data_IF_392167397741
#
_entry.id   IF_392167397741
#
_cell.length_a   1.000
_cell.length_b   1.000
_cell.length_c   1.000
_cell.angle_alpha   90.00
_cell.angle_beta   90.00
_cell.angle_gamma   90.00
#
_symmetry.space_group_name_H-M   'P 1'
#
loop_
_entity.id
_entity.type
_entity.pdbx_description
1 polymer ?
#
# COMPACT_ATOMS: atom_id res chain seq x y z
N UNK A 1 -13.97 6.20 -23.96
CA UNK A 1 -12.40 5.52 -23.56
C UNK A 1 -12.36 4.71 -22.70
N UNK A 2 -11.45 3.33 -23.10
CA UNK A 2 -11.47 2.28 -22.28
C UNK A 2 -10.30 2.09 -21.49
N UNK A 3 -10.62 1.87 -20.13
CA UNK A 3 -10.03 1.97 -18.68
C UNK A 3 -9.02 0.70 -18.42
N UNK A 4 -8.10 1.00 -18.14
CA UNK A 4 -6.63 -0.11 -17.70
C UNK A 4 -7.46 -1.38 -17.41
N UNK A 5 -8.17 -1.58 -16.45
CA UNK A 5 -8.88 -2.93 -16.07
C UNK A 5 -9.73 -3.73 -17.48
N UNK A 6 -10.41 -2.32 -18.23
CA UNK A 6 -11.29 -3.19 -19.16
C UNK A 6 -10.07 -3.50 -20.77
N UNK A 7 -8.77 -3.31 -20.61
CA UNK A 7 -8.46 -3.74 -21.51
C UNK A 7 -7.30 -4.62 -21.40
N UNK A 8 -7.13 -4.85 -20.13
CA UNK A 8 -6.49 -6.20 -19.21
C UNK A 8 -7.72 -7.47 -19.55
N UNK A 9 -8.89 -6.86 -19.23
CA UNK A 9 -10.02 -7.71 -19.08
C UNK A 9 -10.09 -8.38 -21.00
N UNK A 10 -9.70 -7.63 -21.94
CA UNK A 10 -9.78 -7.71 -22.84
C UNK A 10 -8.66 -8.94 -23.53
N UNK A 11 -7.64 -8.09 -23.09
CA UNK A 11 -6.36 -9.20 -23.78
C UNK A 11 -5.73 -10.14 -23.03
N UNK A 12 -6.93 -10.90 -21.68
CA UNK A 12 -7.03 -11.83 -20.77
C UNK A 12 -7.93 -12.80 -21.30
N UNK A 13 -9.29 -12.34 -21.83
CA UNK A 13 -10.40 -12.91 -22.06
C UNK A 13 -9.83 -13.69 -23.74
N UNK A 14 -9.41 -12.57 -24.89
CA UNK A 14 -8.81 -13.15 -26.10
C UNK A 14 -7.46 -14.41 -25.75
N UNK A 15 -6.63 -14.27 -24.66
CA UNK A 15 -6.05 -15.22 -24.63
C UNK A 15 -6.29 -16.52 -24.45
N UNK A 16 -7.07 -16.58 -23.52
CA UNK A 16 -7.06 -17.26 -22.41
C UNK A 16 -8.65 -17.97 -22.39
N UNK A 17 -10.27 -17.47 -22.94
CA UNK A 17 -11.35 -17.62 -22.87
C UNK A 17 -11.61 -18.45 -21.82
N UNK A 18 -12.36 -19.40 -22.06
CA UNK A 18 -12.54 -19.77 -20.59
C UNK A 18 -11.81 -20.73 -19.75
N UNK A 19 -10.15 -20.50 -19.75
CA UNK A 19 -9.33 -20.78 -19.38
C UNK A 19 -8.42 -20.23 -18.19
N UNK A 20 -9.39 -18.58 -18.07
CA UNK A 20 -8.72 -17.55 -17.64
C UNK A 20 -9.84 -18.03 -16.09
N UNK A 21 -10.23 -18.88 -15.64
CA UNK A 21 -10.69 -19.81 -14.25
C UNK A 21 -9.94 -20.50 -13.97
N UNK A 22 -9.16 -21.03 -14.78
CA UNK A 22 -7.88 -21.41 -13.94
C UNK A 22 -6.91 -20.82 -13.07
N UNK A 23 -6.76 -19.14 -13.26
CA UNK A 23 -6.13 -18.48 -13.10
C UNK A 23 -6.36 -17.51 -11.60
N UNK A 24 -5.40 -17.62 -11.24
CA UNK A 24 -5.58 -16.14 -9.99
C UNK A 24 -4.91 -15.01 -10.27
N UNK A 25 -5.97 -14.05 -10.16
CA UNK A 25 -5.82 -12.74 -10.44
C UNK A 25 -5.61 -11.93 -9.15
N UNK A 26 -4.82 -11.00 -8.94
CA UNK A 26 -4.34 -10.30 -7.82
C UNK A 26 -4.11 -9.27 -8.43
N UNK A 27 -5.22 -7.87 -7.32
CA UNK A 27 -5.24 -6.99 -7.51
C UNK A 27 -4.69 -6.61 -6.26
N UNK A 28 -4.46 -4.49 -6.10
CA UNK A 28 -3.99 -4.28 -5.03
C UNK A 28 -5.18 -4.62 -3.63
N UNK A 29 -6.45 -4.19 -4.64
CA UNK A 29 -7.61 -3.64 -3.71
C UNK A 29 -9.03 -4.43 -3.98
N UNK A 30 -9.76 -4.89 -3.23
CA UNK A 30 -11.13 -5.56 -3.32
C UNK A 30 -11.65 -4.76 -4.51
N UNK A 31 -11.85 -3.63 -4.52
CA UNK A 31 -12.77 -2.71 -5.85
C UNK A 31 -12.02 -2.61 -7.08
N UNK A 32 -10.94 -2.97 -7.40
CA UNK A 32 -10.40 -3.19 -8.74
C UNK A 32 -10.98 -4.51 -9.43
N UNK A 33 -11.12 -5.11 -8.56
CA UNK A 33 -11.73 -6.99 -8.70
C UNK A 33 -13.27 -6.29 -9.63
N UNK A 34 -14.28 -5.31 -9.09
CA UNK A 34 -15.19 -4.91 -9.25
C UNK A 34 -15.43 -4.55 -10.56
N UNK A 35 -14.59 -3.71 -11.48
CA UNK A 35 -14.70 -3.09 -12.34
C UNK A 35 -14.07 -4.32 -13.31
N UNK A 36 -13.13 -5.04 -13.24
CA UNK A 36 -12.63 -5.96 -14.00
C UNK A 36 -13.59 -7.07 -14.18
N UNK A 37 -14.50 -7.55 -13.42
CA UNK A 37 -15.69 -8.28 -13.68
C UNK A 37 -16.80 -7.92 -13.84
N UNK A 38 -16.94 -6.62 -14.08
CA UNK A 38 -17.85 -5.56 -14.80
C UNK A 38 -17.46 -5.34 -16.28
N UNK A 39 -15.85 -5.35 -16.65
CA UNK A 39 -15.79 -5.31 -18.40
C UNK A 39 -15.83 -7.04 -18.52
N UNK A 40 -14.58 -7.90 -18.09
CA UNK A 40 -15.01 -8.82 -18.38
C UNK A 40 -16.35 -9.46 -18.62
N UNK A 41 -17.42 -9.34 -17.92
CA UNK A 41 -18.78 -9.90 -18.18
C UNK A 41 -19.34 -9.51 -19.23
N UNK A 42 -18.87 -7.72 -19.50
CA UNK A 42 -19.33 -7.35 -21.03
C UNK A 42 -18.96 -7.94 -22.12
N UNK A 43 -17.27 -8.39 -21.87
CA UNK A 43 -16.27 -8.66 -23.03
C UNK A 43 -17.01 -10.16 -23.32
N UNK A 44 -17.08 -10.80 -22.28
CA UNK A 44 -17.93 -12.45 -22.23
C UNK A 44 -19.00 -12.56 -23.15
N UNK A 45 -19.68 -11.67 -22.51
CA UNK A 45 -21.71 -11.77 -23.32
C UNK A 45 -21.62 -13.15 -23.13
N UNK A 46 -21.46 -13.88 -22.58
CA UNK A 46 -21.93 -15.10 -22.03
C UNK A 46 -21.33 -15.63 -20.85
N UNK A 47 -22.31 -16.49 -19.81
CA UNK A 47 -21.95 -16.90 -18.76
C UNK A 47 -20.30 -17.77 -19.18
N UNK A 48 -19.66 -17.27 -17.65
CA UNK A 48 -18.56 -18.27 -17.51
C UNK A 48 -17.72 -18.56 -16.05
N UNK A 49 -17.14 -19.53 -16.30
CA UNK A 49 -16.75 -19.72 -14.43
C UNK A 49 -15.41 -18.60 -14.27
N UNK A 50 -15.62 -18.02 -12.88
CA UNK A 50 -14.42 -16.85 -12.97
C UNK A 50 -13.49 -17.62 -12.05
N UNK A 51 -12.34 -16.61 -12.61
CA UNK A 51 -11.26 -16.83 -12.03
C UNK A 51 -10.52 -16.89 -10.30
N UNK A 52 -10.29 -17.46 -10.04
CA UNK A 52 -9.82 -17.19 -8.90
C UNK A 52 -9.25 -15.24 -8.32
N UNK A 53 -10.21 -14.67 -7.30
CA UNK A 53 -9.55 -13.12 -7.02
C UNK A 53 -8.88 -13.22 -5.46
N UNK A 54 -7.41 -13.03 -5.64
CA UNK A 54 -6.80 -12.37 -4.79
C UNK A 54 -6.30 -10.65 -4.17
N UNK A 55 -5.69 -10.57 -3.14
CA UNK A 55 -5.16 -9.34 -2.67
C UNK A 55 -3.94 -10.31 -2.24
N UNK A 56 -3.03 -9.15 -2.04
CA UNK A 56 -2.24 -9.02 -1.80
C UNK A 56 -2.37 -9.51 -0.18
N UNK A 57 -2.72 -9.17 0.69
CA UNK A 57 -3.02 -9.48 1.99
C UNK A 57 -3.83 -10.59 2.03
N UNK A 58 -4.69 -10.82 0.95
CA UNK A 58 -5.16 -12.62 0.95
C UNK A 58 -4.12 -13.64 0.92
N UNK A 59 -3.57 -13.45 0.11
CA UNK A 59 -2.33 -14.18 -0.47
C UNK A 59 -1.26 -14.53 0.56
N UNK A 60 -0.73 -13.14 1.35
CA UNK A 60 0.04 -13.61 2.55
C UNK A 60 -0.69 -13.53 3.77
N UNK A 61 -1.90 -13.92 3.90
CA UNK A 61 -2.48 -14.21 4.94
C UNK A 61 -2.35 -15.96 4.58
N UNK A 62 -2.42 -16.45 3.62
CA UNK A 62 -2.54 -17.96 3.61
C UNK A 62 -0.92 -18.43 3.47
N UNK A 63 0.13 -17.70 2.74
CA UNK A 63 1.23 -17.96 2.82
C UNK A 63 1.97 -18.21 4.26
N UNK A 64 1.73 -17.06 5.18
CA UNK A 64 2.20 -16.96 6.51
C UNK A 64 1.13 -18.08 7.78
N UNK A 65 -0.11 -18.26 6.94
CA UNK A 65 -0.65 -18.61 8.24
C UNK A 65 -1.22 -18.12 9.70
N UNK A 66 -0.57 -16.34 9.52
CA UNK A 66 -1.32 -15.76 10.42
C UNK A 66 -2.45 -14.69 9.97
N UNK A 67 -3.51 -14.72 10.89
CA UNK A 67 -4.33 -13.35 10.99
C UNK A 67 -4.45 -12.29 11.38
N UNK A 68 -4.89 -11.61 10.44
CA UNK A 68 -4.95 -10.10 10.66
C UNK A 68 -5.32 -9.72 12.04
N UNK A 69 -5.34 -8.81 12.92
CA UNK A 69 -5.89 -8.45 14.50
C UNK A 69 -7.19 -7.32 13.94
N UNK A 70 -7.96 -7.14 14.96
CA UNK A 70 -8.19 -5.89 15.02
C UNK A 70 -7.71 -4.84 15.03
N UNK A 71 -7.84 -3.48 14.92
CA UNK A 71 -7.39 -2.25 14.94
C UNK A 71 -7.19 -1.36 16.83
N UNK A 72 -8.36 -1.74 17.47
CA UNK A 72 -8.52 -1.43 18.75
C UNK A 72 -7.31 -2.89 19.39
N UNK A 73 -7.51 -3.72 19.25
CA UNK A 73 -6.97 -4.99 20.08
C UNK A 73 -5.20 -4.92 19.97
N UNK A 74 -4.92 -4.44 18.70
CA UNK A 74 -3.40 -4.37 18.57
C UNK A 74 -2.91 -3.42 19.01
N UNK A 75 -3.43 -2.15 19.04
CA UNK A 75 -3.00 -0.91 19.77
C UNK A 75 -3.07 -1.25 21.24
N UNK A 76 -4.37 -1.98 21.63
CA UNK A 76 -4.20 -2.65 23.31
C UNK A 76 -3.01 -3.50 23.72
N UNK A 77 -2.86 -3.97 22.81
CA UNK A 77 -1.83 -5.44 23.42
C UNK A 77 0.00 -4.60 22.76
N UNK A 78 -0.13 -3.39 21.98
CA UNK A 78 0.78 -2.68 22.15
C UNK A 78 0.87 -1.92 23.57
N UNK A 79 -0.04 -1.55 23.80
CA UNK A 79 -0.16 -0.56 25.15
C UNK A 79 0.51 -1.15 26.52
N UNK A 80 -0.06 -2.44 26.49
CA UNK A 80 0.37 -3.55 27.83
C UNK A 80 2.13 -3.63 28.36
N UNK A 81 2.16 -3.34 26.73
CA UNK A 81 3.86 -3.80 26.32
C UNK A 81 4.25 -2.68 26.86
N UNK A 82 4.26 -1.13 25.85
CA UNK A 82 4.49 -0.06 26.35
C UNK A 82 4.67 0.37 27.89
N UNK A 83 3.32 -0.02 28.38
CA UNK A 83 3.40 0.42 29.98
C UNK A 83 4.24 -0.02 30.52
N UNK A 84 5.03 -0.96 30.32
CA UNK A 84 6.03 -1.70 30.78
C UNK A 84 7.23 -0.70 31.29
N UNK A 85 7.43 0.12 30.28
CA UNK A 85 8.58 0.97 30.21
C UNK A 85 7.99 2.70 30.64
N UNK A 86 6.78 3.22 30.66
CA UNK A 86 6.02 4.20 30.53
C UNK A 86 4.59 4.20 30.57
N UNK A 87 4.67 5.19 32.32
CA UNK A 87 3.70 5.55 32.82
C UNK A 87 3.05 6.06 32.22
N UNK A 88 1.98 5.95 31.23
CA UNK A 88 1.25 6.92 30.19
C UNK A 88 -0.25 6.31 30.21
N UNK A 89 -1.31 6.93 30.56
CA UNK A 89 -2.56 6.48 30.57
C UNK A 89 -3.26 6.17 29.11
N UNK A 90 -3.81 5.26 28.84
CA UNK A 90 -4.20 4.24 27.17
C UNK A 90 -4.71 5.28 26.19
N UNK A 91 -5.91 6.12 26.89
CA UNK A 91 -6.24 7.41 26.55
C UNK A 91 -4.77 8.44 25.45
N UNK A 92 -4.00 8.76 26.49
CA UNK A 92 -3.42 9.09 26.01
C UNK A 92 -2.09 8.61 25.07
N UNK A 93 -2.40 7.61 25.17
CA UNK A 93 -1.21 6.77 24.86
C UNK A 93 -1.96 6.19 22.94
N UNK A 94 -3.59 5.70 23.15
CA UNK A 94 -4.00 5.42 22.06
C UNK A 94 -3.66 5.61 20.64
N UNK A 95 -3.38 7.37 20.45
CA UNK A 95 -3.15 7.69 19.00
C UNK A 95 -1.60 8.16 18.47
N UNK A 96 -0.78 8.07 19.94
CA UNK A 96 0.44 7.57 19.46
C UNK A 96 0.63 6.04 19.29
N UNK A 97 0.08 5.20 19.70
CA UNK A 97 0.09 4.19 19.17
C UNK A 97 -0.32 3.74 18.21
N UNK A 98 -1.69 4.19 17.75
CA UNK A 98 -2.15 3.96 16.10
C UNK A 98 -0.92 4.47 15.30
N UNK A 99 0.06 5.31 15.78
CA UNK A 99 0.60 5.74 15.11
C UNK A 99 2.08 4.99 15.01
N UNK A 100 2.44 4.40 16.08
CA UNK A 100 3.67 3.36 16.11
C UNK A 100 3.03 2.00 15.39
N UNK A 101 2.00 1.76 15.56
CA UNK A 101 1.48 0.72 15.04
C UNK A 101 1.41 0.37 13.44
N UNK A 102 1.56 1.98 12.85
CA UNK A 102 1.79 2.13 11.01
C UNK A 102 3.12 2.39 11.14
N UNK A 103 3.94 3.19 11.80
CA UNK A 103 5.63 2.84 11.30
C UNK A 103 6.33 1.18 11.84
N UNK A 104 5.58 0.29 12.93
CA UNK A 104 6.10 -1.21 12.91
C UNK A 104 5.89 -1.94 11.82
N UNK A 105 4.34 -1.38 11.06
CA UNK A 105 3.74 -2.49 9.84
C UNK A 105 4.37 -1.52 9.12
N UNK A 106 4.76 -0.57 8.79
CA UNK A 106 5.91 0.20 7.62
C UNK A 106 7.56 -0.80 7.32
N UNK A 107 7.90 -0.55 8.70
CA UNK A 107 9.07 -1.25 8.85
C UNK A 107 9.36 -2.69 8.53
N UNK A 108 8.33 -3.86 8.60
CA UNK A 108 8.32 -4.56 8.34
C UNK A 108 7.48 -5.23 6.61
N UNK A 109 6.99 -4.36 6.22
CA UNK A 109 6.74 -4.15 4.72
C UNK A 109 7.81 -4.43 3.90
N UNK A 110 8.59 -2.88 4.48
CA UNK A 110 9.96 -2.72 3.59
C UNK A 110 11.17 -3.74 4.12
N UNK A 111 11.17 -4.39 4.91
CA UNK A 111 12.05 -5.35 6.06
C UNK A 111 13.43 -4.91 6.34
N UNK A 112 13.06 -3.74 6.73
CA UNK A 112 14.18 -2.57 7.26
C UNK A 112 14.68 -3.81 8.70
N UNK A 113 15.66 -3.60 9.10
CA UNK A 113 16.13 -3.81 10.05
C UNK A 113 15.92 -3.20 11.64
N UNK A 114 15.11 -3.46 12.16
CA UNK A 114 14.69 -2.83 13.32
C UNK A 114 15.48 -2.64 14.60
N UNK A 115 16.82 -3.42 14.30
CA UNK A 115 17.67 -3.63 15.29
C UNK A 115 18.45 -2.51 15.43
N UNK A 116 18.77 -2.51 13.81
CA UNK A 116 19.66 -1.38 13.30
C UNK A 116 19.02 -0.02 13.53
N UNK A 117 17.79 -0.25 12.84
CA UNK A 117 16.90 1.08 12.81
C UNK A 117 16.96 2.11 14.33
N UNK A 118 16.64 1.13 15.24
CA UNK A 118 16.10 1.87 16.38
C UNK A 118 17.64 2.62 17.46
N UNK A 119 18.87 1.25 17.04
CA UNK A 119 19.81 2.09 17.62
C UNK A 119 20.77 2.92 17.09
N UNK A 120 20.52 2.90 15.54
CA UNK A 120 21.11 3.94 14.88
C UNK A 120 20.76 5.63 15.14
N UNK A 121 19.46 5.49 15.59
CA UNK A 121 19.07 7.12 16.05
C UNK A 121 19.19 6.92 17.33
N UNK A 122 19.73 6.40 18.21
CA UNK A 122 20.22 6.74 19.40
C UNK A 122 22.14 6.67 19.01
N UNK A 123 22.73 6.74 18.34
CA UNK A 123 24.22 6.93 17.60
C UNK A 123 24.10 7.65 16.19
N UNK A 124 23.48 8.82 16.61
CA UNK A 124 23.52 9.79 14.90
C UNK A 124 24.95 9.88 14.46
N UNK A 125 25.78 9.96 15.17
CA UNK A 125 27.12 10.46 14.86
C UNK A 125 27.82 9.39 13.69
N UNK A 126 27.16 7.86 13.84
CA UNK A 126 27.57 6.95 12.41
C UNK A 126 26.85 6.78 11.34
N UNK A 127 25.26 7.28 11.72
CA UNK A 127 24.47 7.30 10.56
C UNK A 127 25.18 7.71 9.58
N UNK A 128 26.04 8.83 9.36
CA UNK A 128 26.45 9.90 8.78
C UNK A 128 27.55 9.18 7.22
N UNK A 129 27.99 8.25 7.99
CA UNK A 129 29.04 7.54 7.56
C UNK A 129 28.30 6.75 6.26
N UNK A 130 27.62 5.69 6.04
CA UNK A 130 26.80 4.70 5.52
C UNK A 130 25.91 4.53 5.04
N UNK A 131 24.60 5.41 4.60
CA UNK A 131 23.09 5.22 4.09
C UNK A 131 22.82 4.90 2.65
N UNK A 132 24.27 4.11 2.00
CA UNK A 132 24.22 3.98 0.51
C UNK A 132 23.03 2.74 0.23
N UNK A 133 22.97 1.98 1.54
CA UNK A 133 21.99 0.62 1.05
C UNK A 133 20.85 0.92 1.50
N UNK A 134 20.23 1.71 1.76
CA UNK A 134 18.87 2.24 2.69
C UNK A 134 17.96 2.44 1.22
N UNK A 135 16.84 2.43 1.05
CA UNK A 135 15.69 2.87 -0.32
C UNK A 135 15.20 4.13 0.09
N UNK A 136 15.03 4.69 -1.36
CA UNK A 136 14.20 5.97 -0.96
C UNK A 136 13.54 6.59 0.57
N UNK A 137 12.17 5.04 0.62
CA UNK A 137 11.25 5.13 1.75
C UNK A 137 11.74 4.85 3.35
N UNK A 138 13.22 4.45 3.28
CA UNK A 138 13.94 4.67 4.83
C UNK A 138 14.50 5.61 4.52
N UNK A 139 15.31 5.95 3.96
CA UNK A 139 15.67 7.50 3.63
C UNK A 139 14.66 8.32 4.36
N UNK A 140 13.49 8.78 3.58
CA UNK A 140 12.48 9.48 4.31
C UNK A 140 11.94 9.23 5.78
N UNK A 141 11.74 8.22 5.97
CA UNK A 141 11.42 7.50 7.73
C UNK A 141 12.68 8.22 8.20
N UNK A 142 13.96 7.74 7.97
CA UNK A 142 15.31 8.12 8.91
C UNK A 142 15.41 9.35 8.79
N UNK A 143 14.70 10.42 7.86
CA UNK A 143 15.03 12.12 7.61
C UNK A 143 14.09 12.06 8.55
N UNK A 144 12.28 11.92 8.64
CA UNK A 144 11.72 12.73 9.78
C UNK A 144 12.23 12.79 10.71
N UNK A 145 12.84 10.93 11.88
CA UNK A 145 13.31 11.03 12.58
C UNK A 145 14.52 11.67 12.95
N UNK A 146 15.55 11.72 11.88
CA UNK A 146 16.90 13.35 12.32
C UNK A 146 16.05 14.06 12.28
N UNK A 147 15.67 14.99 12.06
CA UNK A 147 15.05 16.49 12.14
C UNK A 147 14.73 16.62 13.66
N UNK A 148 14.60 15.28 14.15
CA UNK A 148 14.13 15.72 15.67
C UNK A 148 15.54 15.29 16.78
N UNK A 149 16.48 15.16 16.20
CA UNK A 149 17.64 14.35 17.14
C UNK A 149 19.05 15.77 17.07
N UNK A 150 18.74 16.95 16.70
CA UNK A 150 19.82 18.20 17.35
C UNK A 150 20.26 17.79 18.45
N UNK A 151 21.08 17.78 19.04
CA UNK A 151 21.73 17.71 20.37
C UNK A 151 21.76 19.29 21.45
N UNK A 152 22.02 20.01 20.59
CA UNK A 152 22.57 21.06 21.38
C UNK A 152 21.90 21.67 22.10
N UNK A 153 20.36 21.85 22.68
CA UNK A 153 19.73 22.50 22.90
C UNK A 153 18.69 21.68 23.27
N UNK A 154 18.67 20.83 24.06
CA UNK A 154 17.36 19.42 24.38
C UNK A 154 16.51 20.26 25.27
N UNK A 155 15.54 20.79 24.63
CA UNK A 155 14.16 20.77 25.46
C UNK A 155 13.62 19.84 26.58
N UNK A 156 12.80 19.86 27.37
CA UNK A 156 12.40 18.41 28.51
C UNK A 156 11.43 17.36 27.42
N UNK A 157 10.71 18.21 26.64
CA UNK A 157 10.07 17.25 25.68
C UNK A 157 10.90 16.54 24.73
N UNK A 158 11.83 17.13 23.89
CA UNK A 158 13.06 16.29 23.12
C UNK A 158 13.53 15.33 24.05
N UNK A 159 14.12 15.57 25.39
CA UNK A 159 15.04 14.46 26.53
C UNK A 159 13.58 13.05 26.35
N UNK A 160 12.69 13.74 26.95
CA UNK A 160 11.43 12.18 26.84
C UNK A 160 11.31 11.57 25.53
N UNK A 161 11.07 12.74 24.65
CA UNK A 161 11.28 11.86 23.24
C UNK A 161 12.44 10.63 23.15
N UNK A 162 13.31 11.27 23.25
CA UNK A 162 14.64 10.59 23.17
C UNK A 162 14.62 9.22 24.25
N UNK A 163 14.02 9.15 25.52
CA UNK A 163 13.51 8.06 26.43
C UNK A 163 13.12 7.01 25.42
N UNK A 164 11.93 8.02 25.24
CA UNK A 164 11.19 6.64 24.51
C UNK A 164 11.03 6.01 23.34
N UNK A 165 12.05 6.70 22.28
CA UNK A 165 12.65 6.15 21.35
C UNK A 165 13.70 4.79 21.79
N UNK A 166 14.61 5.51 22.71
CA UNK A 166 15.41 4.32 23.42
C UNK A 166 14.35 2.86 23.30
N UNK A 167 13.28 2.99 24.21
CA UNK A 167 12.41 1.78 24.20
C UNK A 167 12.04 0.97 23.06
N UNK A 168 11.35 1.90 21.92
CA UNK A 168 10.72 1.30 20.66
C UNK A 168 11.45 -0.11 19.91
N UNK A 169 12.79 -0.16 20.16
CA UNK A 169 13.33 -1.20 19.80
C UNK A 169 13.03 -2.47 20.59
N UNK A 170 13.21 -2.54 22.02
CA UNK A 170 12.53 -4.15 22.57
C UNK A 170 11.30 -3.64 22.63
N UNK A 171 10.67 -2.69 22.28
CA UNK A 171 8.62 -2.70 22.13
C UNK A 171 8.65 -3.03 21.11
N UNK A 172 8.39 -3.41 20.16
CA UNK A 172 8.85 -3.74 18.34
C UNK A 172 8.67 -5.31 18.65
N UNK A 173 10.45 -6.03 19.11
CA UNK A 173 10.59 -7.12 19.12
C UNK A 173 9.35 -8.05 20.58
N UNK A 174 9.09 -7.53 21.80
CA UNK A 174 8.52 -7.49 22.78
C UNK A 174 6.80 -7.77 21.81
N UNK A 175 6.67 -6.75 21.21
CA UNK A 175 4.92 -6.63 20.61
C UNK A 175 4.69 -7.78 19.76
N UNK A 176 5.78 -7.88 18.36
CA UNK A 176 5.70 -9.01 17.45
C UNK A 176 5.71 -10.49 18.53
N UNK A 177 6.87 -10.63 19.16
CA UNK A 177 6.49 -11.97 19.86
C UNK A 177 5.10 -12.10 20.34
N UNK A 178 4.69 -11.61 21.22
CA UNK A 178 3.49 -11.35 21.96
C UNK A 178 2.30 -11.54 20.74
N UNK A 179 2.22 -10.83 19.66
CA UNK A 179 1.19 -11.17 18.49
C UNK A 179 1.04 -12.78 17.84
N UNK A 180 2.86 -12.86 18.04
CA UNK A 180 2.80 -14.35 17.30
C UNK A 180 1.93 -15.32 18.58
N UNK A 181 2.30 -15.13 19.47
CA UNK A 181 1.79 -15.99 20.62
C UNK A 181 0.24 -16.14 21.16
N UNK A 182 -0.72 -15.02 20.41
CA UNK A 182 -2.36 -14.48 19.98
C UNK A 182 -2.23 -15.42 18.68
N UNK A 183 -1.64 -15.69 18.13
CA UNK A 183 -1.43 -15.96 16.42
C UNK A 183 -2.68 -15.20 15.96
N UNK A 184 -2.44 -13.41 16.05
CA UNK A 184 -2.85 -12.53 15.21
C UNK A 184 -1.60 -11.58 15.03
N UNK A 185 -1.53 -10.88 14.16
CA UNK A 185 -0.57 -9.81 13.55
C UNK A 185 -1.32 -8.72 12.66
N UNK A 186 -0.58 -7.22 12.76
CA UNK A 186 -0.56 -6.32 11.86
C UNK A 186 -0.09 -6.75 10.38
N UNK A 187 -0.74 -5.72 9.43
CA UNK A 187 -0.56 -6.21 8.08
C UNK A 187 0.67 -6.72 7.68
N UNK A 188 2.02 -5.57 8.02
CA UNK A 188 3.08 -5.94 7.13
C UNK A 188 3.68 -6.93 8.38
N UNK A 189 3.62 -7.09 9.56
CA UNK A 189 3.89 -8.89 10.03
C UNK A 189 3.57 -9.86 9.31
N UNK A 190 2.33 -9.57 8.58
CA UNK A 190 2.00 -11.02 7.78
C UNK A 190 2.61 -11.08 6.59
N UNK A 191 3.02 -9.64 6.20
CA UNK A 191 3.21 -9.73 4.86
C UNK A 191 5.24 -10.06 4.57
N UNK A 192 5.44 -9.66 6.11
CA UNK A 192 7.02 -9.93 6.16
C UNK A 192 7.34 -12.13 6.25
N UNK A 193 6.23 -11.99 7.64
CA UNK A 193 6.35 -13.94 7.35
C UNK A 193 5.83 -14.16 6.31
N UNK A 194 4.95 -13.86 5.37
CA UNK A 194 5.17 -14.58 3.91
C UNK A 194 5.95 -14.61 3.26
N UNK A 195 6.80 -13.51 3.55
CA UNK A 195 8.53 -13.24 2.39
C UNK A 195 9.05 -14.23 2.80
N UNK A 196 9.48 -14.26 4.37
CA UNK A 196 10.60 -15.40 5.01
C UNK A 196 10.07 -16.28 4.50
N UNK A 197 8.44 -16.93 4.96
CA UNK A 197 8.26 -18.06 4.45
C UNK A 197 8.80 -18.53 3.21
N UNK A 198 8.25 -17.62 2.39
CA UNK A 198 8.34 -17.94 0.68
C UNK A 198 10.26 -17.71 0.34
N UNK A 199 10.95 -17.37 1.04
CA UNK A 199 12.52 -17.78 0.94
C UNK A 199 13.30 -19.03 1.81
N UNK A 200 12.53 -19.49 2.21
CA UNK A 200 12.49 -20.78 2.80
C UNK A 200 13.14 -22.08 1.57
N UNK A 201 13.92 -22.78 2.59
CA UNK A 201 13.88 -24.31 1.03
C UNK A 201 12.35 -24.71 1.34
N UNK A 202 11.70 -25.33 0.16
CA UNK A 202 10.82 -25.96 -0.07
C UNK A 202 9.31 -25.44 0.13
N UNK A 203 9.17 -24.02 0.02
CA UNK A 203 7.63 -23.89 -0.05
C UNK A 203 7.05 -23.83 -1.50
N UNK A 204 6.16 -24.42 -1.79
CA UNK A 204 5.14 -24.82 -3.14
C UNK A 204 4.14 -24.17 -2.68
N UNK A 205 2.99 -23.78 -3.52
CA UNK A 205 2.00 -23.33 -3.27
C UNK A 205 1.18 -24.67 -3.49
N UNK A 206 -0.04 -24.63 -2.98
CA UNK A 206 -0.68 -26.45 -2.99
C UNK A 206 -0.96 -26.51 -4.26
N UNK A 207 -1.41 -25.53 -5.32
CA UNK A 207 -2.11 -25.86 -6.05
C UNK A 207 -1.35 -24.90 -7.11
N UNK A 208 -0.46 -25.84 -8.65
CA UNK A 208 0.09 -25.05 -9.25
C UNK A 208 -1.05 -23.81 -10.07
N UNK A 209 -1.09 -22.78 -10.28
CA UNK A 209 -1.91 -22.05 -10.33
C UNK A 209 -1.10 -20.66 -11.40
N UNK A 210 -1.67 -20.19 -12.15
CA UNK A 210 -0.84 -19.58 -12.58
C UNK A 210 -1.82 -18.21 -12.37
N UNK A 211 -0.81 -17.02 -12.36
CA UNK A 211 -1.01 -15.73 -11.83
C UNK A 211 -1.02 -14.31 -12.91
N UNK A 212 -2.31 -13.99 -12.54
CA UNK A 212 -2.42 -12.30 -13.10
C UNK A 212 -1.94 -11.26 -12.07
N UNK A 213 -1.09 -10.48 -12.56
CA UNK A 213 -0.76 -9.51 -11.25
C UNK A 213 -1.24 -8.33 -11.95
N UNK A 214 -1.99 -6.81 -11.51
CA UNK A 214 -2.46 -5.84 -12.33
C UNK A 214 -2.61 -5.02 -11.31
N UNK A 215 -2.81 -3.69 -11.86
CA UNK A 215 -3.28 -2.60 -11.29
C UNK A 215 -1.93 -2.12 -10.12
N UNK A 216 -1.01 -2.27 -9.97
CA UNK A 216 0.15 -2.40 -8.86
C UNK A 216 0.56 -1.14 -9.45
N UNK A 217 1.26 -0.31 -8.46
CA UNK A 217 2.23 1.15 -8.81
C UNK A 217 3.25 0.93 -7.90
N UNK A 218 3.66 1.15 -6.41
CA UNK A 218 4.44 1.35 -5.61
C UNK A 218 4.33 0.43 -4.87
N UNK A 219 5.94 -0.57 -4.56
CA UNK A 219 5.94 -2.18 -3.75
C UNK A 219 6.65 -2.16 -3.06
N UNK A 220 6.11 -2.57 -1.48
CA UNK A 220 7.05 -2.79 -0.30
C UNK A 220 7.73 -3.84 -0.96
N UNK A 221 8.53 -4.21 0.13
CA UNK A 221 9.92 -5.22 -0.56
C UNK A 221 9.06 -6.80 0.11
N UNK A 222 8.08 -6.58 0.70
CA UNK A 222 7.56 -7.88 0.90
C UNK A 222 6.77 -7.93 -0.57
N UNK A 223 6.18 -7.25 -1.38
CA UNK A 223 5.29 -7.74 -2.13
C UNK A 223 6.22 -7.61 -3.38
N UNK A 224 7.48 -7.15 -3.82
CA UNK A 224 8.54 -7.18 -4.62
C UNK A 224 9.36 -8.89 -4.52
N UNK A 225 9.28 -9.39 -3.01
CA UNK A 225 9.58 -10.74 -2.89
C UNK A 225 8.76 -11.62 -3.16
N UNK A 226 7.13 -11.60 -3.45
CA UNK A 226 6.20 -12.26 -3.51
C UNK A 226 5.91 -12.23 -4.79
N UNK A 227 5.91 -11.49 -5.70
CA UNK A 227 5.91 -11.25 -7.17
C UNK A 227 7.19 -11.80 -7.65
N UNK A 228 8.64 -11.70 -7.14
CA UNK A 228 9.49 -12.43 -7.85
C UNK A 228 9.26 -14.12 -7.77
N UNK A 229 9.01 -14.44 -6.28
CA UNK A 229 8.53 -15.78 -5.98
C UNK A 229 7.30 -16.61 -6.74
N UNK A 230 6.40 -15.99 -7.35
CA UNK A 230 5.09 -15.98 -8.25
C UNK A 230 5.78 -15.81 -9.89
N UNK A 231 6.58 -14.98 -10.56
CA UNK A 231 7.37 -15.14 -11.56
C UNK A 231 8.58 -16.69 -11.66
N UNK A 232 8.62 -17.23 -10.65
CA UNK A 232 9.88 -18.06 -10.91
C UNK A 232 9.25 -19.72 -10.45
N UNK A 233 7.95 -19.62 -9.47
CA UNK A 233 6.95 -20.68 -8.58
C UNK A 233 5.76 -21.00 -10.01
N UNK A 234 5.20 -20.77 -10.76
CA UNK A 234 4.38 -20.40 -11.37
C UNK A 234 4.30 -19.06 -12.92
N UNK A 235 3.66 -19.90 -13.74
CA UNK A 235 2.96 -19.06 -14.67
C UNK A 235 2.75 -17.84 -14.52
N UNK A 236 3.32 -16.34 -14.68
CA UNK A 236 2.67 -15.35 -13.97
C UNK A 236 2.80 -14.08 -15.30
N UNK A 237 1.66 -13.42 -15.19
CA UNK A 237 1.44 -12.12 -16.23
C UNK A 237 1.29 -10.64 -15.29
N UNK A 238 2.24 -9.68 -16.09
CA UNK A 238 1.78 -8.61 -15.32
C UNK A 238 1.32 -7.44 -16.15
N UNK A 239 1.06 -6.55 -15.54
CA UNK A 239 -0.09 -5.88 -15.75
C UNK A 239 -0.12 -4.46 -15.40
N UNK A 240 0.89 -3.13 -15.67
CA UNK A 240 1.04 -2.43 -15.14
C UNK A 240 0.28 -1.23 -15.66
N UNK A 241 -0.40 -0.38 -15.15
CA UNK A 241 -1.20 0.85 -15.38
C UNK A 241 -0.28 2.13 -15.54
N UNK A 242 -0.26 2.41 -16.52
CA UNK A 242 1.05 3.65 -17.15
C UNK A 242 0.69 4.74 -18.26
N UNK A 243 0.85 5.69 -18.47
CA UNK A 243 0.86 6.54 -19.31
C UNK A 243 2.87 7.05 -19.83
N UNK A 244 2.81 6.90 -21.01
CA UNK A 244 3.95 7.14 -21.34
C UNK A 244 4.64 8.34 -21.44
N UNK A 245 3.71 9.18 -20.89
CA UNK A 245 4.52 10.70 -19.98
C UNK A 245 5.08 10.65 -19.49
N UNK A 246 4.58 9.58 -18.33
CA UNK A 246 5.18 9.68 -16.98
C UNK A 246 6.36 8.67 -16.82
N UNK A 247 6.27 7.22 -18.06
CA UNK A 247 7.60 6.26 -17.79
C UNK A 247 8.57 7.09 -18.85
N UNK A 248 8.45 7.84 -19.94
CA UNK A 248 9.63 7.71 -20.79
C UNK A 248 10.70 9.16 -20.47
N UNK A 249 10.19 9.71 -19.34
CA UNK A 249 9.94 10.84 -18.88
C UNK A 249 11.21 10.91 -17.53
N UNK A 250 12.52 10.28 -17.73
CA UNK A 250 13.10 10.22 -16.52
C UNK A 250 12.52 11.25 -15.03
N UNK A 251 12.51 12.87 -15.86
CA UNK A 251 12.57 13.92 -14.84
C UNK A 251 10.88 13.92 -14.00
N UNK A 252 9.91 12.60 -14.75
CA UNK A 252 8.75 12.63 -14.52
C UNK A 252 8.72 11.83 -12.80
N UNK A 253 8.56 11.92 -11.72
CA UNK A 253 8.98 11.63 -10.45
C UNK A 253 7.46 10.51 -10.53
N UNK A 254 6.79 11.14 -10.82
CA UNK A 254 5.13 9.81 -11.11
C UNK A 254 5.37 8.38 -11.62
N UNK A 255 6.27 8.76 -12.63
CA UNK A 255 6.48 7.21 -13.34
C UNK A 255 8.42 6.86 -12.44
N UNK A 256 8.50 6.98 -11.73
CA UNK A 256 9.78 6.18 -10.84
C UNK A 256 9.29 4.81 -10.79
N UNK A 257 8.43 4.25 -9.96
CA UNK A 257 7.67 3.22 -9.58
C UNK A 257 7.23 1.91 -10.92
N UNK A 258 6.87 3.35 -11.82
CA UNK A 258 6.14 1.96 -13.01
C UNK A 258 7.93 1.18 -13.60
N UNK A 259 8.54 2.86 -14.04
CA UNK A 259 9.93 2.47 -14.40
C UNK A 259 10.64 1.25 -13.53
N UNK A 260 10.86 1.11 -12.54
CA UNK A 260 11.32 0.32 -11.95
C UNK A 260 10.62 -1.30 -12.07
N UNK A 261 9.65 -1.33 -11.93
CA UNK A 261 8.53 -2.31 -11.93
C UNK A 261 8.85 -3.44 -13.32
N UNK A 262 8.35 -2.57 -14.52
CA UNK A 262 8.77 -2.84 -15.90
C UNK A 262 9.76 -3.51 -15.94
N UNK A 263 10.99 -2.75 -15.58
CA UNK A 263 12.66 -3.75 -15.54
C UNK A 263 12.24 -5.04 -14.79
N UNK A 264 12.24 -5.24 -13.23
CA UNK A 264 11.70 -5.92 -12.17
C UNK A 264 11.13 -7.36 -12.79
N UNK A 265 9.93 -6.90 -13.29
CA UNK A 265 8.67 -8.07 -13.84
C UNK A 265 8.21 -7.48 -15.05
N UNK A 266 8.69 -7.57 -16.22
CA UNK A 266 8.16 -7.41 -17.51
C UNK A 266 6.62 -7.80 -17.89
N UNK A 267 5.68 -6.33 -18.03
CA UNK A 267 4.64 -6.84 -19.14
C UNK A 267 4.54 -7.35 -19.80
N UNK A 268 3.59 -9.07 -19.91
CA UNK A 268 3.27 -9.80 -21.25
C UNK A 268 2.63 -8.89 -22.16
N UNK A 269 2.09 -8.03 -21.85
CA UNK A 269 1.40 -7.00 -23.16
C UNK A 269 1.63 -5.25 -23.26
N UNK A 270 1.72 -4.65 -23.48
CA UNK A 270 1.79 -3.23 -23.44
C UNK A 270 0.10 -2.50 -23.66
N UNK A 271 -0.16 -2.27 -22.52
CA UNK A 271 -0.84 -1.83 -22.12
C UNK A 271 -1.14 0.00 -21.41
N UNK A 272 0.04 0.25 -22.68
CA UNK A 272 0.45 1.59 -22.38
C UNK A 272 -0.79 3.03 -23.01
N UNK A 273 -0.60 4.09 -22.38
CA UNK A 273 -1.43 4.98 -22.63
C UNK A 273 -0.87 6.01 -22.80
N UNK A 274 -1.52 7.14 -24.07
CA UNK A 274 -1.11 8.43 -23.88
C UNK A 274 -2.11 9.63 -23.76
N UNK A 275 -2.92 9.60 -22.75
CA UNK A 275 -3.67 10.36 -22.36
C UNK A 275 -3.58 11.43 -21.67
N UNK A 276 -2.23 11.50 -20.81
CA UNK A 276 -1.45 12.45 -20.67
C UNK A 276 -1.51 13.83 -21.94
N UNK A 277 -1.40 13.54 -22.99
CA UNK A 277 -1.08 14.72 -24.23
C UNK A 277 -1.80 14.53 -24.93
N UNK A 278 -3.39 14.31 -24.67
CA UNK A 278 -4.64 14.33 -24.89
C UNK A 278 -5.43 15.60 -24.65
N UNK A 279 -6.28 16.37 -25.58
CA UNK A 279 -6.89 17.67 -24.85
C UNK A 279 -7.98 17.22 -23.72
N UNK A 280 -7.76 17.57 -22.87
CA UNK A 280 -8.45 18.13 -21.33
C UNK A 280 -9.08 19.03 -21.28
N UNK A 281 -10.49 19.17 -20.66
CA UNK A 281 -11.51 20.44 -20.18
C UNK A 281 -11.35 20.85 -18.55
N UNK A 282 -10.41 21.85 -18.39
CA UNK A 282 -10.25 21.71 -16.86
C UNK A 282 -10.48 23.29 -16.83
N UNK A 283 -11.04 23.29 -15.13
CA UNK A 283 -11.65 24.87 -15.03
C UNK A 283 -10.97 24.66 -13.42
N UNK A 284 -10.37 25.72 -13.27
CA UNK A 284 -9.95 25.81 -11.84
C UNK A 284 -10.59 26.54 -11.05
N UNK A 285 -11.05 26.58 -9.51
CA UNK A 285 -11.81 27.82 -8.52
C UNK A 285 -11.42 27.87 -7.41
N UNK A 286 -10.74 28.92 -7.16
CA UNK A 286 -10.27 29.61 -5.94
C UNK A 286 -11.54 29.83 -4.99
N UNK A 287 -11.38 28.82 -3.66
CA UNK A 287 -12.37 28.88 -2.31
C UNK A 287 -11.80 29.71 -1.35
N UNK A 288 -12.61 30.35 -0.69
CA UNK A 288 -11.54 31.16 0.65
C UNK A 288 -11.82 30.31 2.04
N UNK A 289 -12.12 29.58 1.83
CA UNK A 289 -12.29 28.05 2.78
C UNK A 289 -12.98 26.21 2.15
N UNK A 290 -11.88 25.79 3.00
CA UNK A 290 -12.82 24.04 2.64
C UNK A 290 -14.26 23.63 3.17
N UNK A 291 -14.92 24.85 3.63
CA UNK A 291 -16.48 24.61 3.72
C UNK A 291 -17.31 25.56 2.08
N UNK A 292 -16.18 26.50 1.85
CA UNK A 292 -16.66 26.65 0.44
C UNK A 292 -16.55 26.32 -0.60
N UNK A 293 -15.11 25.45 -0.60
CA UNK A 293 -14.80 24.53 -1.39
C UNK A 293 -16.00 23.36 -1.54
N UNK A 294 -16.32 22.87 -0.32
CA UNK A 294 -17.18 21.90 -0.92
C UNK A 294 -18.60 22.00 -1.37
N UNK A 295 -18.98 23.20 -0.87
CA UNK A 295 -20.28 23.64 -1.08
C UNK A 295 -20.03 24.30 -2.72
N UNK A 296 -19.26 24.35 -3.53
CA UNK A 296 -19.12 24.36 -4.74
C UNK A 296 -18.90 23.30 -5.65
N UNK A 297 -18.18 22.19 -4.58
CA UNK A 297 -18.09 20.66 -5.88
C UNK A 297 -19.56 20.27 -5.50
N UNK A 298 -19.93 20.24 -4.09
CA UNK A 298 -21.66 20.14 -4.15
C UNK A 298 -22.94 20.48 -5.12
N UNK A 299 -22.34 21.82 -5.69
CA UNK A 299 -23.39 22.28 -6.56
C UNK A 299 -22.79 21.85 -8.27
N UNK A 300 -21.18 21.89 -8.79
CA UNK A 300 -21.07 21.50 -9.75
C UNK A 300 -21.89 19.62 -9.60
N UNK A 301 -21.43 18.87 -8.64
CA UNK A 301 -22.26 17.34 -8.22
C UNK A 301 -24.24 17.52 -8.98
N UNK A 302 -24.58 18.53 -8.50
CA UNK A 302 -25.99 18.80 -8.88
C UNK A 302 -26.33 19.33 -9.80
N UNK A 303 -25.39 20.15 -10.63
CA UNK A 303 -25.47 20.22 -12.02
C UNK A 303 -25.15 18.54 -13.12
N UNK A 304 -24.21 18.38 -12.59
CA UNK A 304 -24.11 17.13 -13.51
C UNK A 304 -24.81 15.87 -13.56
N UNK A 305 -25.42 15.95 -12.47
CA UNK A 305 -26.83 15.24 -11.51
C UNK A 305 -28.22 15.62 -12.39
N UNK A 306 -28.24 16.94 -12.76
CA UNK A 306 -29.48 17.29 -13.39
C UNK A 306 -29.58 17.13 -14.83
N UNK A 307 -28.28 16.80 -15.57
CA UNK A 307 -27.92 16.35 -17.00
C UNK A 307 -27.78 14.47 -17.24
N UNK A 308 -27.72 13.93 -16.18
CA UNK A 308 -28.12 12.43 -16.26
C UNK A 308 -28.02 12.14 -14.80
N UNK A 309 -27.99 10.88 -14.80
CA UNK A 309 -27.21 10.13 -13.48
C UNK A 309 -25.72 9.97 -12.59
N UNK A 310 -25.50 10.12 -11.91
CA UNK A 310 -23.93 9.88 -11.31
C UNK A 310 -23.66 8.48 -11.46
N UNK A 311 -22.36 8.42 -12.66
CA UNK A 311 -22.29 7.07 -12.52
C UNK A 311 -20.37 6.78 -11.91
N UNK A 312 -20.00 5.75 -12.44
CA UNK A 312 -18.86 5.23 -12.18
C UNK A 312 -17.52 6.12 -12.48
N UNK A 313 -17.95 6.94 -13.48
CA UNK A 313 -17.03 8.09 -13.97
C UNK A 313 -16.90 9.25 -13.88
N UNK A 314 -17.86 9.83 -12.52
CA UNK A 314 -17.62 10.68 -11.75
C UNK A 314 -17.33 10.62 -10.40
N UNK A 315 -15.99 11.40 -10.01
CA UNK A 315 -15.59 11.00 -8.89
C UNK A 315 -14.98 12.53 -8.09
N UNK A 316 -14.85 12.15 -6.71
CA UNK A 316 -14.75 13.35 -6.27
C UNK A 316 -13.24 13.13 -5.62
N UNK A 317 -12.08 13.70 -5.50
CA UNK A 317 -10.80 13.48 -5.44
C UNK A 317 -10.56 14.47 -4.34
N UNK A 318 -10.10 13.92 -3.42
CA UNK A 318 -9.30 14.50 -1.92
C UNK A 318 -8.04 14.57 -2.28
N UNK A 319 -7.04 15.76 -2.13
CA UNK A 319 -5.78 15.76 -1.44
C UNK A 319 -5.38 15.09 -0.02
N UNK A 320 -6.31 15.65 0.68
CA UNK A 320 -6.02 14.76 1.65
C UNK A 320 -7.45 14.11 2.48
N UNK A 321 -7.33 13.14 2.97
CA UNK A 321 -8.51 12.34 3.17
C UNK A 321 -9.30 12.68 4.89
N UNK A 322 -8.35 13.74 5.34
CA UNK A 322 -8.84 13.77 6.60
C UNK A 322 -9.80 15.14 7.42
N UNK A 323 -9.70 16.25 5.90
CA UNK A 323 -10.09 17.04 6.05
C UNK A 323 -12.08 17.75 5.93
N UNK A 324 -12.35 16.94 4.73
CA UNK A 324 -13.61 16.75 3.81
C UNK A 324 -14.76 15.73 4.13
N UNK A 325 -14.57 14.74 4.49
CA UNK A 325 -15.36 13.58 5.33
C UNK A 325 -16.63 14.23 6.01
N UNK A 326 -16.72 15.06 6.38
CA UNK A 326 -17.98 15.54 7.13
C UNK A 326 -18.89 16.65 6.92
N UNK A 327 -18.83 17.33 5.64
CA UNK A 327 -18.71 18.70 4.99
C UNK A 327 -19.29 18.28 3.85
N UNK A 328 -19.17 17.60 2.79
CA UNK A 328 -19.34 16.75 1.55
C UNK A 328 -20.83 16.17 1.16
N UNK A 329 -21.50 15.52 2.67
CA UNK A 329 -22.56 14.43 2.34
C UNK A 329 -23.43 14.78 3.41
N UNK A 330 -23.24 16.10 3.84
CA UNK A 330 -24.65 15.95 4.71
C UNK A 330 -25.92 17.31 4.55
N UNK A 331 -26.02 17.70 3.02
CA UNK A 331 -27.20 18.13 2.79
C UNK A 331 -27.94 17.40 1.67
#
# INVERSE_FOLDING_TARGET
MKTFLHEVAEDLYARYGEGLSERAILFPSRRARLFFVDALTGIAGRPMWQPRWVTVDDLTTEISGLRTGDRVRLITELYKIYSEYHAEPFDKFYFWGDMLLTDFDTIDKYRIDAAMLFRNISEIKEIEADISYLTPAQLQILRFWSTLADETDLSEEKRRFLAIWKTLGPVYARFRERLSELGIAYNGMVQRAAADRIRGEGYAFPEARQYVVAGFNALSECEKQLFRFLSTAAETDFYWDYDSYYKDRPEQEAGMFVRENVVQFPPRGDVSHDNMERPKELTAVAAVSNAVQCKHAAAILRELAARGPLDKRTAVVLTDGQEITGDVFLD
#
